data_IF_228670241962
#
_entry.id   IF_228670241962
#
_cell.length_a   1.000
_cell.length_b   1.000
_cell.length_c   1.000
_cell.angle_alpha   90.00
_cell.angle_beta   90.00
_cell.angle_gamma   90.00
#
_symmetry.space_group_name_H-M   'P 1'
#
loop_
_entity.id
_entity.type
_entity.pdbx_description
1 polymer ?
#
# COMPACT_ATOMS: atom_id res chain seq x y z
N UNK A 1 -13.73 -11.80 -37.44
CA UNK A 1 -14.98 -10.87 -36.89
C UNK A 1 -15.21 -11.88 -35.61
N UNK A 2 -14.79 -12.86 -35.21
CA UNK A 2 -14.76 -14.05 -34.16
C UNK A 2 -13.41 -13.80 -32.83
N UNK A 3 -12.61 -13.28 -33.33
CA UNK A 3 -11.41 -13.40 -32.65
C UNK A 3 -11.25 -11.93 -32.16
N UNK A 4 -11.77 -11.15 -32.08
CA UNK A 4 -11.96 -9.76 -31.46
C UNK A 4 -13.24 -9.94 -30.60
N UNK A 5 -13.98 -10.45 -29.78
CA UNK A 5 -15.17 -10.57 -29.05
C UNK A 5 -14.52 -11.19 -27.85
N UNK A 6 -13.10 -12.09 -28.04
CA UNK A 6 -12.88 -12.75 -26.65
C UNK A 6 -11.77 -11.71 -25.98
N UNK A 7 -10.35 -11.23 -26.76
CA UNK A 7 -9.98 -10.30 -26.56
C UNK A 7 -10.30 -9.38 -25.36
N UNK A 8 -11.88 -8.56 -26.12
CA UNK A 8 -12.39 -7.20 -25.30
C UNK A 8 -13.23 -8.21 -24.02
N UNK A 9 -13.72 -9.48 -23.91
CA UNK A 9 -14.50 -9.93 -22.98
C UNK A 9 -13.36 -10.22 -21.82
N UNK A 10 -11.94 -10.90 -21.92
CA UNK A 10 -10.74 -10.68 -21.35
C UNK A 10 -10.32 -9.59 -20.78
N UNK A 11 -10.33 -8.52 -21.70
CA UNK A 11 -10.16 -7.45 -21.09
C UNK A 11 -11.36 -6.78 -19.98
N UNK A 12 -12.30 -7.22 -20.51
CA UNK A 12 -13.06 -6.25 -19.37
C UNK A 12 -13.78 -7.24 -18.44
N UNK A 13 -13.53 -8.79 -17.85
CA UNK A 13 -13.21 -9.20 -17.04
C UNK A 13 -12.00 -8.77 -16.33
N UNK A 14 -10.95 -8.60 -17.05
CA UNK A 14 -9.81 -8.25 -15.85
C UNK A 14 -10.30 -6.71 -14.90
N UNK A 15 -10.16 -5.62 -15.86
CA UNK A 15 -10.63 -4.11 -15.47
C UNK A 15 -11.04 -4.45 -14.91
N UNK A 16 -12.71 -4.98 -14.73
CA UNK A 16 -13.54 -5.28 -13.14
C UNK A 16 -13.00 -5.86 -12.41
N UNK A 17 -12.33 -7.12 -12.31
CA UNK A 17 -11.49 -7.47 -11.33
C UNK A 17 -10.44 -6.27 -10.32
N UNK A 18 -9.63 -5.93 -11.11
CA UNK A 18 -8.43 -5.11 -10.87
C UNK A 18 -9.32 -3.63 -10.69
N UNK A 19 -10.60 -3.02 -10.91
CA UNK A 19 -11.02 -2.08 -9.88
C UNK A 19 -11.30 -2.59 -8.64
N UNK A 20 -12.32 -3.73 -8.90
CA UNK A 20 -12.70 -3.97 -6.95
C UNK A 20 -11.30 -4.07 -6.39
N UNK A 21 -10.36 -4.80 -7.06
CA UNK A 21 -9.09 -4.83 -5.97
C UNK A 21 -8.26 -3.53 -5.55
N UNK A 22 -8.42 -2.50 -6.58
CA UNK A 22 -7.89 -1.20 -6.24
C UNK A 22 -9.29 -0.61 -4.95
N UNK A 23 -9.98 -0.71 -5.17
CA UNK A 23 -10.95 0.03 -4.50
C UNK A 23 -10.65 -0.43 -2.82
N UNK A 24 -10.86 -2.05 -2.90
CA UNK A 24 -10.82 -2.53 -1.54
C UNK A 24 -9.12 -2.55 -1.27
N UNK A 25 -8.34 -1.84 -1.79
CA UNK A 25 -7.35 -1.62 -0.87
C UNK A 25 -7.07 0.09 -0.76
N UNK A 26 -7.64 0.65 -1.28
CA UNK A 26 -8.02 2.41 -1.06
C UNK A 26 -8.75 2.20 0.21
N UNK A 27 -10.22 1.66 0.33
CA UNK A 27 -10.80 1.32 1.55
C UNK A 27 -9.98 0.65 2.77
N UNK A 28 -9.34 -0.15 3.00
CA UNK A 28 -8.61 -0.44 3.86
C UNK A 28 -7.72 0.38 4.33
N UNK A 29 -6.53 0.99 3.14
CA UNK A 29 -6.16 2.25 3.80
C UNK A 29 -7.18 3.48 4.55
N UNK A 30 -7.64 3.64 3.89
CA UNK A 30 -8.79 4.93 4.61
C UNK A 30 -9.00 4.28 5.85
N UNK A 31 -9.19 3.11 5.98
CA UNK A 31 -9.81 2.86 7.51
C UNK A 31 -8.91 3.03 8.05
N UNK A 32 -7.86 2.59 8.05
CA UNK A 32 -6.18 2.16 9.00
C UNK A 32 -6.10 3.57 9.03
N UNK A 33 -6.11 4.57 8.23
CA UNK A 33 -5.82 6.31 8.34
C UNK A 33 -6.59 6.63 9.13
N UNK A 34 -7.82 6.44 9.16
CA UNK A 34 -9.34 7.13 10.33
C UNK A 34 -9.20 6.42 11.44
N UNK A 35 -8.52 5.21 11.78
CA UNK A 35 -8.38 4.67 13.17
C UNK A 35 -7.27 4.80 13.52
N UNK A 36 -6.54 5.45 12.71
CA UNK A 36 -4.71 5.83 13.33
C UNK A 36 -5.20 7.26 13.76
N UNK A 37 -5.69 7.96 13.27
CA UNK A 37 -6.59 9.64 13.54
C UNK A 37 -7.06 9.59 14.46
N UNK A 38 -8.03 8.80 15.09
CA UNK A 38 -8.85 8.83 16.29
C UNK A 38 -7.83 8.08 17.31
N UNK A 39 -6.97 7.05 17.10
CA UNK A 39 -5.98 6.99 18.26
C UNK A 39 -5.32 7.95 18.25
N UNK A 40 -4.76 8.46 17.64
CA UNK A 40 -3.67 9.61 18.01
C UNK A 40 -4.14 11.11 18.61
N UNK A 41 -5.91 11.65 18.12
CA UNK A 41 -6.41 12.59 18.94
C UNK A 41 -6.73 12.09 20.31
N UNK A 42 -6.43 10.20 20.59
CA UNK A 42 -7.37 10.30 22.04
C UNK A 42 -5.58 10.18 22.76
N UNK A 43 -4.94 10.52 21.99
CA UNK A 43 -3.09 10.84 23.02
C UNK A 43 -2.57 8.85 23.51
N UNK A 44 -2.96 8.27 22.88
CA UNK A 44 -2.95 6.83 23.08
C UNK A 44 -1.57 6.54 22.45
N UNK A 45 -0.88 5.97 22.78
CA UNK A 45 0.65 5.02 21.88
C UNK A 45 0.11 4.21 20.77
N UNK A 46 -1.15 3.77 20.81
CA UNK A 46 -1.32 3.25 19.79
C UNK A 46 -1.02 3.32 18.46
N UNK A 47 -0.86 4.75 17.80
CA UNK A 47 -0.51 5.15 16.81
C UNK A 47 0.54 4.63 15.98
N UNK A 48 1.76 4.44 17.25
CA UNK A 48 3.38 4.44 16.97
C UNK A 48 3.24 2.95 16.49
N UNK A 49 2.31 1.94 17.20
CA UNK A 49 2.51 0.17 17.01
C UNK A 49 1.78 0.22 15.21
N UNK A 50 0.61 1.19 15.52
CA UNK A 50 0.24 1.04 13.98
C UNK A 50 0.97 0.74 12.83
N UNK A 51 2.01 2.56 12.64
CA UNK A 51 2.89 2.45 12.41
C UNK A 51 3.90 1.22 12.26
N UNK A 52 4.16 0.81 12.77
CA UNK A 52 5.00 -0.38 13.44
C UNK A 52 4.72 -1.45 12.15
N UNK A 53 3.59 -1.90 12.34
CA UNK A 53 2.91 -2.95 11.92
C UNK A 53 2.93 -2.37 10.29
N UNK A 54 2.40 -1.59 9.82
CA UNK A 54 2.48 -1.08 8.57
C UNK A 54 3.58 -1.20 7.98
N UNK A 55 4.79 -0.76 8.30
CA UNK A 55 6.32 -1.29 8.07
C UNK A 55 6.31 -2.43 7.88
N UNK A 56 6.15 -3.03 8.82
CA UNK A 56 6.24 -4.81 8.76
C UNK A 56 6.02 -5.40 7.70
N UNK A 57 4.49 -4.78 7.68
CA UNK A 57 3.48 -5.29 6.03
C UNK A 57 3.87 -5.22 5.01
N UNK A 58 4.82 -4.07 4.66
CA UNK A 58 5.44 -3.20 3.85
C UNK A 58 6.68 -4.62 2.86
N UNK A 59 6.97 -5.25 3.97
CA UNK A 59 8.07 -6.53 3.48
C UNK A 59 7.16 -7.61 2.80
N UNK A 60 5.69 -7.83 3.28
CA UNK A 60 5.26 -8.87 2.22
C UNK A 60 4.31 -8.10 1.14
N UNK A 61 3.95 -7.28 1.42
CA UNK A 61 2.83 -6.25 0.34
C UNK A 61 3.17 -5.05 -0.34
N UNK A 62 3.11 -4.66 -1.84
CA UNK A 62 3.52 -3.74 -2.07
C UNK A 62 2.56 -2.45 -1.67
N UNK A 63 2.72 -1.71 -0.65
CA UNK A 63 2.35 -0.30 0.55
C UNK A 63 2.75 0.44 -0.70
N UNK A 64 3.65 0.53 -1.59
CA UNK A 64 3.87 2.05 -2.12
C UNK A 64 3.21 2.23 -2.89
N UNK A 65 1.69 1.31 -3.50
CA UNK A 65 0.92 1.75 -4.57
C UNK A 65 0.04 3.14 -3.89
N UNK A 66 -0.08 4.04 -5.06
CA UNK A 66 -1.14 5.32 -4.85
C UNK A 66 -2.15 5.34 -4.34
N UNK A 67 -2.86 3.99 -4.43
CA UNK A 67 -4.54 3.77 -3.74
C UNK A 67 -4.23 3.85 -2.28
N UNK A 68 -3.25 2.90 -1.37
CA UNK A 68 -2.58 3.12 0.04
C UNK A 68 -2.37 4.37 0.61
N UNK A 69 -1.41 5.13 0.03
CA UNK A 69 -1.40 6.26 0.05
C UNK A 69 -2.39 7.68 0.63
N UNK A 70 -3.53 7.60 -0.68
CA UNK A 70 -4.37 8.15 -1.11
C UNK A 70 -5.13 7.93 0.55
N UNK A 71 -5.88 6.52 0.65
CA UNK A 71 -6.56 6.16 1.49
C UNK A 71 -6.25 6.96 3.28
N UNK A 72 -4.68 6.73 3.09
CA UNK A 72 -3.92 6.54 4.30
C UNK A 72 -4.30 9.06 4.78
N UNK A 73 -3.49 9.20 3.34
CA UNK A 73 -3.65 10.67 3.56
C UNK A 73 -5.12 11.59 3.79
N UNK A 74 -6.35 10.99 3.10
CA UNK A 74 -7.61 11.09 3.50
C UNK A 74 -8.32 10.85 4.81
N UNK A 75 -7.74 9.81 5.48
CA UNK A 75 -8.10 9.45 6.24
C UNK A 75 -7.32 9.81 7.62
N UNK A 76 -5.93 10.72 7.33
CA UNK A 76 -5.54 11.53 8.86
C UNK A 76 -5.89 13.12 8.13
N UNK A 77 -5.83 13.59 6.69
CA UNK A 77 -6.71 14.88 6.22
C UNK A 77 -7.01 15.84 7.52
N UNK A 78 -8.05 14.68 7.89
CA UNK A 78 -9.61 15.30 8.63
C UNK A 78 -8.78 15.94 10.10
N UNK A 79 -7.94 15.30 10.82
CA UNK A 79 -7.36 15.23 11.99
C UNK A 79 -6.34 16.65 11.90
N UNK A 80 -5.21 16.29 11.38
CA UNK A 80 -4.17 17.01 11.24
C UNK A 80 -4.08 18.03 10.13
N UNK A 81 -5.44 18.05 8.98
CA UNK A 81 -5.09 18.93 7.77
C UNK A 81 -4.30 18.15 6.44
N UNK A 82 -4.28 18.95 5.30
CA UNK A 82 -3.37 18.08 4.45
C UNK A 82 -2.60 17.86 4.49
N UNK A 83 -1.60 19.06 5.04
CA UNK A 83 0.04 19.17 4.69
C UNK A 83 0.80 18.15 5.67
N UNK A 84 0.68 17.74 6.74
CA UNK A 84 1.05 16.58 7.70
C UNK A 84 1.33 15.72 7.13
N UNK A 85 -0.22 14.68 6.58
CA UNK A 85 -0.58 13.20 6.57
C UNK A 85 0.35 13.51 4.99
N UNK A 86 0.57 14.33 3.84
CA UNK A 86 1.08 14.83 2.35
C UNK A 86 2.63 13.73 3.10
N UNK A 87 3.15 14.56 3.52
CA UNK A 87 4.62 14.88 3.97
C UNK A 87 5.32 13.47 4.56
N UNK A 88 4.20 13.20 5.57
CA UNK A 88 4.28 11.30 6.29
C UNK A 88 3.87 10.33 5.36
N UNK A 89 3.46 10.99 4.35
CA UNK A 89 2.88 9.95 3.26
C UNK A 89 3.59 9.39 2.49
N UNK A 90 4.72 10.40 1.82
CA UNK A 90 5.79 10.68 0.75
C UNK A 90 7.10 10.37 1.71
N UNK A 91 7.16 10.69 2.69
CA UNK A 91 8.28 9.74 3.75
C UNK A 91 8.06 7.84 3.84
N UNK A 92 6.63 7.63 4.08
CA UNK A 92 6.12 6.16 4.51
C UNK A 92 6.45 5.64 3.25
N UNK A 93 6.03 6.48 1.70
CA UNK A 93 6.31 5.92 0.20
C UNK A 93 7.66 5.38 -0.33
N UNK A 94 8.79 6.12 0.57
CA UNK A 94 10.25 6.28 0.41
C UNK A 94 10.69 4.85 0.77
N UNK A 95 10.09 5.16 2.23
CA UNK A 95 10.85 3.72 3.13
C UNK A 95 9.74 2.59 2.73
N UNK A 96 8.63 2.24 2.12
CA UNK A 96 7.82 1.04 1.50
C UNK A 96 8.66 0.88 0.07
N UNK A 97 9.11 1.78 -0.83
CA UNK A 97 9.82 1.50 -1.91
C UNK A 97 11.26 0.90 -1.41
N UNK A 98 11.98 1.21 -0.44
CA UNK A 98 13.12 0.94 -0.47
C UNK A 98 13.11 -0.56 0.17
N UNK A 99 12.33 -0.48 1.37
CA UNK A 99 11.85 -1.74 1.92
C UNK A 99 11.83 -3.24 0.87
N UNK A 100 10.53 -2.72 0.20
CA UNK A 100 10.36 -3.98 -0.80
C UNK A 100 11.37 -3.45 -1.89
N UNK A 101 11.75 -3.45 -2.39
CA UNK A 101 13.43 -3.21 -3.49
C UNK A 101 14.38 -3.80 -2.62
N UNK A 102 14.58 -4.19 -1.18
CA UNK A 102 15.47 -4.69 -0.13
C UNK A 102 15.41 -6.09 -0.86
N UNK A 103 13.97 -6.51 -0.35
CA UNK A 103 13.25 -7.48 -0.32
C UNK A 103 13.23 -8.17 -1.67
N UNK A 104 13.45 -7.68 -2.87
CA UNK A 104 13.13 -8.38 -4.22
C UNK A 104 14.43 -8.71 -4.60
N UNK A 105 15.61 -7.82 -4.09
CA UNK A 105 17.05 -8.00 -4.71
C UNK A 105 17.82 -8.87 -3.57
N UNK A 106 17.24 -8.76 -2.23
CA UNK A 106 17.84 -9.78 -1.33
C UNK A 106 17.53 -11.39 -1.46
N UNK A 107 16.02 -11.86 -2.18
CA UNK A 107 15.64 -12.59 -2.28
C UNK A 107 16.13 -13.29 -4.01
N UNK A 108 16.82 -11.91 -5.11
CA UNK A 108 17.68 -12.60 -6.40
C UNK A 108 19.12 -13.02 -5.49
N UNK A 109 19.51 -12.08 -5.42
CA UNK A 109 20.59 -12.68 -4.40
C UNK A 109 20.82 -14.23 -3.92
N UNK A 110 19.94 -14.55 -2.97
CA UNK A 110 19.92 -15.84 -2.35
C UNK A 110 19.66 -16.74 -3.36
N UNK A 111 18.51 -17.11 -4.48
CA UNK A 111 18.32 -17.86 -5.47
C UNK A 111 19.80 -17.88 -6.39
N UNK A 112 20.18 -16.48 -6.82
CA UNK A 112 21.75 -16.65 -6.99
C UNK A 112 22.47 -17.52 -6.85
N UNK A 113 22.92 -17.14 -5.26
CA UNK A 113 23.68 -18.04 -4.33
C UNK A 113 23.38 -19.52 -4.41
N UNK A 114 22.17 -19.83 -4.16
CA UNK A 114 21.68 -21.61 -4.37
C UNK A 114 21.91 -22.05 -5.56
N UNK A 115 22.01 -21.21 -6.98
CA UNK A 115 22.24 -21.60 -8.24
C UNK A 115 23.62 -21.93 -8.07
N UNK A 116 24.71 -21.38 -7.43
CA UNK A 116 26.56 -21.48 -7.65
C UNK A 116 26.70 -22.71 -6.79
N UNK A 117 25.82 -23.28 -5.85
CA UNK A 117 26.64 -24.56 -5.27
C UNK A 117 26.20 -25.48 -5.57
#
# INVERSE_FOLDING_TARGET
FWIHKNFLKTSELDISETSKILVIRFIMALVFGILLSVFFTLGSPAPGYMMLIAIVLSFFLPLYKPEYLLGLILGMSYTFGANIPILAAFVLLLIFLVCYKLIRFGALVLIARMRQS
#
